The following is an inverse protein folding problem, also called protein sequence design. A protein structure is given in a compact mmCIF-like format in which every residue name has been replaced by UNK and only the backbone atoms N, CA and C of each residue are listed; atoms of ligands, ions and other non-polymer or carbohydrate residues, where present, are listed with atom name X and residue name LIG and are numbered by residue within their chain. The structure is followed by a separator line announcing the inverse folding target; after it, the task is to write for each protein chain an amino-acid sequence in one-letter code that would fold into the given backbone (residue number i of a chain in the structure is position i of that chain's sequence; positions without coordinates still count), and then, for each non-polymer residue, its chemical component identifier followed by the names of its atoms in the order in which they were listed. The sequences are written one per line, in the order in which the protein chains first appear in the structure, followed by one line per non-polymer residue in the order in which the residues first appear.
data_IF_299536375025
#
_entry.id   IF_299536375025
#
_cell.length_a   1.000
_cell.length_b   1.000
_cell.length_c   1.000
_cell.angle_alpha   90.00
_cell.angle_beta   90.00
_cell.angle_gamma   90.00
#
_symmetry.space_group_name_H-M   'P 1'
#
loop_
_entity.id
_entity.type
_entity.pdbx_description
1 polymer ?
#
# COMPACT_ATOMS: atom_id res chain seq x y z
N UNK A 1 -1.83 -26.96 -1.92
CA UNK A 1 -1.79 -25.36 -1.40
C UNK A 1 -2.72 -25.20 -0.33
N UNK A 2 -2.41 -24.15 0.61
CA UNK A 2 -3.18 -23.78 1.45
C UNK A 2 -4.29 -22.78 0.61
N UNK A 3 -3.99 -21.84 -0.31
CA UNK A 3 -4.64 -21.33 -1.10
C UNK A 3 -5.43 -21.78 -2.08
N UNK A 4 -5.20 -22.29 -2.53
CA UNK A 4 -6.10 -23.45 -3.59
C UNK A 4 -7.43 -24.41 -2.71
N UNK A 5 -6.54 -25.29 -1.78
CA UNK A 5 -7.68 -25.51 -0.38
C UNK A 5 -9.04 -24.93 -0.08
N UNK A 6 -8.05 -23.20 0.40
CA UNK A 6 -9.25 -22.68 0.71
C UNK A 6 -10.13 -21.92 -0.05
N UNK A 7 -9.95 -21.80 -1.48
CA UNK A 7 -10.44 -21.67 -2.55
C UNK A 7 -11.51 -22.38 -3.16
N UNK A 8 -11.49 -23.78 -2.96
CA UNK A 8 -11.66 -24.90 -3.23
C UNK A 8 -13.25 -25.23 -2.27
N UNK A 9 -12.75 -25.05 -0.95
CA UNK A 9 -13.66 -25.01 0.03
C UNK A 9 -14.98 -23.87 -0.20
N UNK A 10 -14.76 -22.69 -0.71
CA UNK A 10 -15.10 -21.66 -0.81
C UNK A 10 -16.02 -22.10 -2.55
N UNK A 11 -15.78 -23.19 -2.89
CA UNK A 11 -16.35 -22.81 -4.30
C UNK A 11 -17.56 -22.79 -4.83
N UNK A 12 -18.06 -22.82 -3.75
CA UNK A 12 -19.85 -23.00 -4.04
C UNK A 12 -20.14 -21.40 -3.28
N UNK A 13 -19.77 -20.65 -2.50
CA UNK A 13 -19.79 -18.98 -1.73
C UNK A 13 -19.93 -18.58 -3.28
N UNK A 14 -21.02 -17.73 -2.90
CA UNK A 14 -21.67 -16.46 -4.14
C UNK A 14 -21.05 -15.13 -3.64
N UNK A 15 -20.54 -14.91 -2.92
CA UNK A 15 -19.80 -13.48 -2.16
C UNK A 15 -18.45 -13.60 -2.26
N UNK A 16 -17.92 -13.07 -1.27
CA UNK A 16 -16.62 -12.94 -0.39
C UNK A 16 -16.21 -13.57 -0.09
N UNK A 17 -14.96 -14.35 -0.07
CA UNK A 17 -14.49 -15.34 1.19
C UNK A 17 -14.08 -14.25 2.34
N UNK A 18 -13.89 -15.06 3.32
CA UNK A 18 -13.65 -14.34 4.52
C UNK A 18 -12.15 -14.27 4.01
N UNK A 19 -11.43 -13.08 4.93
CA UNK A 19 -10.33 -12.71 5.17
C UNK A 19 -9.57 -13.77 5.37
N UNK A 20 -8.30 -13.90 5.05
CA UNK A 20 -7.37 -15.06 5.15
C UNK A 20 -5.91 -14.56 5.23
N UNK A 21 -5.26 -14.82 6.57
CA UNK A 21 -4.43 -13.81 6.74
C UNK A 21 -3.15 -14.80 6.04
N UNK A 22 -2.21 -14.28 5.40
CA UNK A 22 -0.85 -14.90 4.30
C UNK A 22 0.48 -14.61 4.43
N UNK A 23 1.49 -14.90 3.91
CA UNK A 23 2.35 -14.47 4.30
C UNK A 23 3.05 -13.27 3.10
N UNK A 24 3.15 -12.03 3.37
CA UNK A 24 3.50 -11.45 2.38
C UNK A 24 4.79 -11.85 1.62
N UNK A 25 4.77 -11.31 -0.25
CA UNK A 25 6.17 -12.37 -0.84
C UNK A 25 7.38 -11.25 -0.70
N UNK A 26 7.65 -10.14 0.65
CA UNK A 26 8.82 -9.72 1.53
C UNK A 26 8.73 -9.54 2.62
N UNK A 27 8.16 -10.80 3.55
CA UNK A 27 8.06 -11.09 4.70
C UNK A 27 7.08 -10.61 5.74
N UNK A 28 5.92 -9.68 4.73
CA UNK A 28 5.69 -9.23 5.84
C UNK A 28 4.42 -10.01 6.76
N UNK A 29 3.65 -10.11 7.58
CA UNK A 29 3.15 -11.07 8.44
C UNK A 29 1.49 -10.37 8.90
N UNK A 30 1.07 -9.77 8.50
CA UNK A 30 0.09 -8.42 8.62
C UNK A 30 -0.62 -8.48 7.39
N UNK A 31 -0.65 -9.61 6.41
CA UNK A 31 -1.13 -9.48 5.25
C UNK A 31 -2.84 -10.50 5.10
N UNK A 32 -3.43 -9.80 4.60
CA UNK A 32 -5.26 -10.53 4.52
C UNK A 32 -5.51 -10.44 3.35
N UNK A 33 -5.76 -11.37 2.48
CA UNK A 33 -7.15 -11.37 1.39
C UNK A 33 -8.03 -11.75 1.66
N UNK A 34 -8.82 -11.59 0.36
CA UNK A 34 -10.54 -12.09 -0.12
C UNK A 34 -10.75 -12.00 -1.41
N UNK A 35 -11.28 -13.10 -1.61
CA UNK A 35 -11.94 -12.96 -2.97
C UNK A 35 -13.23 -13.18 -3.60
N UNK A 36 -13.92 -12.95 -4.60
CA UNK A 36 -15.67 -13.66 -4.71
C UNK A 36 -14.87 -13.88 -5.91
N UNK A 37 -13.82 -14.40 -6.51
CA UNK A 37 -14.03 -14.68 -7.75
C UNK A 37 -13.84 -13.83 -9.47
N UNK A 38 -13.76 -12.66 -9.36
CA UNK A 38 -13.55 -11.57 -9.86
C UNK A 38 -12.67 -10.93 -9.40
N UNK A 39 -12.62 -10.57 -8.32
CA UNK A 39 -11.51 -9.69 -7.82
C UNK A 39 -11.42 -10.07 -6.18
N UNK A 40 -9.80 -9.83 -6.14
CA UNK A 40 -9.31 -10.13 -4.75
C UNK A 40 -8.82 -8.93 -4.34
N UNK A 41 -9.16 -9.07 -3.30
CA UNK A 41 -8.57 -7.87 -2.49
C UNK A 41 -7.42 -7.97 -1.64
N UNK A 42 -6.77 -7.46 -1.45
CA UNK A 42 -5.44 -7.90 -0.47
C UNK A 42 -5.34 -6.09 0.82
N UNK A 43 -5.46 -6.82 2.27
CA UNK A 43 -5.18 -5.58 3.06
C UNK A 43 -4.02 -5.73 3.70
N UNK A 44 -3.53 -4.70 4.39
CA UNK A 44 -2.19 -5.07 5.73
C UNK A 44 -2.52 -4.29 6.32
N UNK A 45 -3.11 -4.68 7.90
CA UNK A 45 -3.63 -4.39 8.87
C UNK A 45 -2.95 -3.47 9.79
N UNK A 46 -1.63 -3.26 9.72
CA UNK A 46 -0.66 -2.23 10.15
C UNK A 46 -0.73 -0.85 10.12
N UNK A 47 -0.87 -0.80 8.43
CA UNK A 47 -0.62 0.44 7.73
C UNK A 47 -2.75 1.24 7.24
N UNK A 48 -3.20 0.20 7.65
CA UNK A 48 -4.71 -0.03 6.97
C UNK A 48 -4.90 0.22 5.40
N UNK A 49 -4.14 -0.27 4.54
CA UNK A 49 -4.33 -0.20 3.60
C UNK A 49 -4.99 -1.19 2.57
N UNK A 50 -5.53 -0.56 1.57
CA UNK A 50 -6.17 -2.00 0.93
C UNK A 50 -6.18 -1.67 -0.38
N UNK A 51 -6.15 -2.87 -1.66
CA UNK A 51 -5.79 -2.91 -3.06
C UNK A 51 -6.77 -3.87 -3.42
N UNK A 52 -6.72 -3.99 -4.70
CA UNK A 52 -7.95 -4.87 -5.14
C UNK A 52 -7.30 -5.43 -7.07
N UNK A 53 -7.72 -6.58 -7.25
CA UNK A 53 -7.09 -6.81 -8.91
C UNK A 53 -8.33 -7.49 -9.44
N UNK A 54 -8.73 -7.42 -10.54
CA UNK A 54 -9.59 -7.58 -11.39
C UNK A 54 -9.04 -8.73 -12.24
N UNK A 55 -9.97 -9.50 -12.58
CA UNK A 55 -10.27 -10.08 -13.95
C UNK A 55 -10.77 -9.30 -15.12
N UNK A 56 -9.68 -9.11 -15.88
CA UNK A 56 -10.35 -8.43 -17.50
C UNK A 56 -10.68 -9.12 -18.70
N UNK A 57 -12.17 -8.63 -18.33
CA UNK A 57 -12.96 -9.59 -19.22
C UNK A 57 -12.97 -8.77 -20.68
N UNK A 58 -12.40 -7.95 -21.15
CA UNK A 58 -11.68 -7.99 -22.36
C UNK A 58 -10.67 -8.76 -22.85
N UNK A 59 -9.67 -9.10 -22.30
CA UNK A 59 -9.03 -9.98 -22.44
C UNK A 59 -9.29 -11.46 -22.45
N UNK A 60 -10.47 -11.79 -22.28
CA UNK A 60 -11.20 -13.22 -21.79
C UNK A 60 -10.21 -13.95 -20.93
N UNK A 61 -9.36 -13.03 -19.64
CA UNK A 61 -8.87 -13.74 -18.85
C UNK A 61 -9.56 -14.84 -17.73
N UNK A 62 -9.13 -15.87 -17.30
CA UNK A 62 -9.51 -16.82 -16.05
C UNK A 62 -9.19 -16.56 -15.34
N UNK A 63 -10.21 -16.52 -14.33
CA UNK A 63 -9.93 -16.07 -13.20
C UNK A 63 -8.49 -17.24 -12.27
N UNK A 64 -7.68 -16.49 -11.75
CA UNK A 64 -6.33 -17.01 -10.99
C UNK A 64 -5.98 -16.40 -9.70
N UNK A 65 -6.47 -17.04 -8.88
CA UNK A 65 -6.42 -16.73 -7.22
C UNK A 65 -4.76 -15.96 -6.76
N UNK A 66 -4.10 -16.76 -7.20
CA UNK A 66 -2.51 -16.68 -6.94
C UNK A 66 -2.10 -15.36 -7.41
N UNK A 67 -2.43 -15.08 -8.85
CA UNK A 67 -1.97 -14.12 -9.82
C UNK A 67 -2.94 -12.88 -9.44
N UNK A 68 -4.03 -12.97 -8.85
CA UNK A 68 -4.91 -12.11 -8.18
C UNK A 68 -4.37 -12.01 -6.76
N UNK A 69 -4.00 -12.07 -5.86
CA UNK A 69 -3.82 -11.77 -4.17
C UNK A 69 -2.08 -11.39 -5.42
N UNK A 70 -1.38 -12.18 -5.93
CA UNK A 70 -0.36 -11.43 -6.16
C UNK A 70 -0.16 -9.83 -7.19
N UNK A 71 -0.86 -9.52 -7.64
CA UNK A 71 -1.45 -8.30 -8.21
C UNK A 71 -1.76 -7.28 -6.86
N UNK A 72 -2.43 -7.76 -6.53
CA UNK A 72 -3.36 -6.91 -5.28
C UNK A 72 -2.19 -6.72 -4.57
N UNK A 73 -1.63 -7.47 -3.63
CA UNK A 73 -0.34 -7.61 -3.05
C UNK A 73 0.42 -6.21 -4.01
N UNK A 74 0.62 -6.45 -4.38
CA UNK A 74 1.67 -5.23 -5.26
C UNK A 74 0.95 -4.19 -5.42
N UNK A 75 0.05 -3.78 -5.45
CA UNK A 75 -0.62 -2.65 -5.59
C UNK A 75 -0.59 -1.90 -4.19
N UNK A 76 -1.04 -2.73 -3.33
CA UNK A 76 -1.12 -2.86 -2.07
C UNK A 76 0.33 -1.84 -1.48
N UNK A 77 1.28 -2.24 -1.76
CA UNK A 77 2.61 -2.01 -1.64
C UNK A 77 2.91 -0.75 -2.36
N UNK A 78 2.80 -0.41 -3.34
CA UNK A 78 2.83 0.51 -4.13
C UNK A 78 1.94 2.04 -3.39
N UNK A 79 0.90 1.60 -2.85
CA UNK A 79 0.17 2.75 -1.84
C UNK A 79 1.07 3.23 -0.95
N UNK A 80 1.86 2.10 -0.22
CA UNK A 80 2.05 1.87 1.32
C UNK A 80 3.60 2.52 0.84
N UNK A 81 4.38 2.81 -0.41
CA UNK A 81 5.73 3.54 -0.86
C UNK A 81 5.16 4.85 -1.23
N UNK A 82 3.79 4.89 -1.82
CA UNK A 82 3.75 6.15 -2.45
C UNK A 82 3.21 7.30 -0.80
N UNK A 83 2.56 6.67 0.05
CA UNK A 83 2.28 7.51 1.32
C UNK A 83 3.93 7.63 1.92
N UNK A 84 5.05 7.31 2.41
CA UNK A 84 6.40 7.49 2.64
C UNK A 84 6.54 7.97 1.81
N UNK A 85 6.73 8.05 0.35
CA UNK A 85 7.06 9.50 -0.14
C UNK A 85 6.58 10.41 0.30
N UNK A 86 5.70 10.80 -0.13
CA UNK A 86 4.60 12.17 0.65
C UNK A 86 5.16 12.08 1.66
N UNK A 87 4.88 11.62 3.04
CA UNK A 87 5.51 11.52 4.00
C UNK A 87 6.73 12.57 4.06
N UNK A 88 7.78 11.82 3.38
CA UNK A 88 9.39 12.67 3.27
C UNK A 88 9.67 13.62 2.50
N UNK A 89 8.48 14.09 1.62
CA UNK A 89 8.45 15.42 0.97
C UNK A 89 8.31 16.03 2.00
N UNK A 90 7.09 16.06 2.57
CA UNK A 90 6.41 16.64 3.85
C UNK A 90 7.73 17.32 4.57
N UNK A 91 8.68 16.35 5.33
CA UNK A 91 9.63 16.44 6.35
C UNK A 91 11.02 16.91 5.21
N UNK A 92 11.02 17.18 4.30
CA UNK A 92 12.11 17.96 3.25
C UNK A 92 11.30 19.79 3.43
N UNK A 93 10.15 19.42 2.99
CA UNK A 93 9.79 20.93 3.17
C UNK A 93 9.32 21.38 4.45
N UNK A 94 9.58 21.11 5.24
CA UNK A 94 9.73 21.61 6.95
C UNK A 94 11.07 22.10 7.19
N UNK A 95 12.04 21.34 6.80
CA UNK A 95 13.39 21.56 6.71
C UNK A 95 13.96 22.35 5.98
N UNK A 96 13.36 22.43 5.26
CA UNK A 96 13.14 23.76 4.01
C UNK A 96 12.95 25.55 4.44
N UNK A 97 12.02 25.07 5.28
CA UNK A 97 11.25 26.29 5.68
C UNK A 97 11.94 26.85 7.21
N UNK A 98 12.63 25.73 8.19
CA UNK A 98 13.47 26.22 8.93
C UNK A 98 14.82 26.94 9.10
N UNK A 99 15.23 26.00 7.66
CA UNK A 99 16.95 26.46 6.91
C UNK A 99 16.17 28.59 6.49
N UNK A 100 15.28 28.83 6.25
CA UNK A 100 14.86 29.58 5.50
C UNK A 100 14.84 30.99 6.36
N UNK A 101 13.98 30.44 7.93
CA UNK A 101 14.17 31.21 9.09
C UNK A 101 15.78 31.12 9.86
N UNK A 102 16.34 30.50 9.52
CA UNK A 102 17.40 30.47 10.22
C UNK A 102 18.25 31.77 9.33
N UNK A 103 17.82 31.60 8.15
CA UNK A 103 18.90 32.28 7.50
C UNK A 103 18.45 34.05 7.18
N UNK A 104 17.35 34.03 7.59
CA UNK A 104 16.67 35.65 8.01
C UNK A 104 17.13 36.29 9.29
N UNK A 105 17.23 35.07 10.50
CA UNK A 105 17.78 35.65 11.85
C UNK A 105 19.30 36.14 11.44
N UNK A 106 19.89 35.05 10.82
CA UNK A 106 21.26 35.53 10.62
C UNK A 106 21.53 37.10 10.02
N UNK A 107 20.72 37.29 9.02
CA UNK A 107 20.67 38.23 7.95
C UNK A 107 20.52 39.42 9.49
N UNK A 108 19.31 39.43 10.31
CA UNK A 108 19.21 40.58 11.01
C UNK A 108 20.12 40.53 12.03
N UNK A 109 21.06 39.58 12.64
CA UNK A 109 22.37 39.69 13.35
C UNK A 109 22.71 40.53 12.90
N UNK A 110 23.11 39.89 11.42
CA UNK A 110 24.44 41.06 10.68
C UNK A 110 24.41 42.49 10.69
N UNK A 111 22.83 42.77 10.45
CA UNK A 111 22.48 43.99 10.43
C UNK A 111 22.78 44.98 11.32
N UNK A 112 22.11 44.13 12.95
CA UNK A 112 22.55 44.71 14.17
C UNK A 112 24.05 45.02 14.10
N UNK A 113 24.74 44.20 13.81
CA UNK A 113 26.34 44.38 13.77
C UNK A 113 26.63 45.19 13.11
N UNK A 114 26.38 45.39 12.42
CA UNK A 114 26.91 46.60 11.30
C UNK A 114 26.58 48.14 11.09
N UNK A 115 25.36 48.41 12.23
CA UNK A 115 24.25 49.51 12.56
C UNK A 115 25.18 50.33 13.66
#
# INVERSE_FOLDING_TARGET
EDFDKHFVLEENFKGWTKWTQFAGYDGQSDCFYRTNRKKTQVKFITNNLRAEACVNKKDKDEFNLHFGIQLAYLRCLKKANCKKVDKLQEDINNLDNEIFDLMQAERQMLKSLTA
#
